data_IF_225791264528
#
_entry.id   IF_225791264528
#
_cell.length_a   1.000
_cell.length_b   1.000
_cell.length_c   1.000
_cell.angle_alpha   90.00
_cell.angle_beta   90.00
_cell.angle_gamma   90.00
#
_symmetry.space_group_name_H-M   'P 1'
#
loop_
_entity.id
_entity.type
_entity.pdbx_description
1 polymer ?
#
# COMPACT_ATOMS: atom_id res chain seq x y z
N UNK A 1 -27.21 3.38 -9.74
CA UNK A 1 -25.73 3.88 -10.12
C UNK A 1 -24.71 3.84 -9.57
N UNK A 2 -24.23 2.48 -9.67
CA UNK A 2 -22.53 2.60 -8.80
C UNK A 2 -21.81 1.29 -9.35
N UNK A 3 -20.51 1.30 -10.25
CA UNK A 3 -20.43 -0.06 -10.76
C UNK A 3 -19.19 -0.08 -10.07
N UNK A 4 -19.28 -1.82 -9.35
CA UNK A 4 -18.31 -2.47 -8.85
C UNK A 4 -16.96 -3.22 -10.16
N UNK A 5 -16.14 -2.15 -10.34
CA UNK A 5 -14.78 -2.05 -10.48
C UNK A 5 -13.95 -2.76 -9.44
N UNK A 6 -13.46 -3.95 -9.67
CA UNK A 6 -12.27 -4.20 -9.02
C UNK A 6 -10.97 -3.67 -9.87
N UNK A 7 -10.53 -2.18 -8.90
CA UNK A 7 -9.47 -2.04 -9.54
C UNK A 7 -8.08 -2.20 -8.82
N UNK A 8 -7.29 -3.49 -9.02
CA UNK A 8 -6.22 -3.79 -8.20
C UNK A 8 -4.76 -2.75 -8.89
N UNK A 9 -5.17 -1.59 -7.93
CA UNK A 9 -3.93 -0.56 -7.81
C UNK A 9 -2.93 -1.19 -6.94
N UNK A 10 -1.97 -2.28 -7.22
CA UNK A 10 -0.93 -2.16 -6.91
C UNK A 10 -0.07 -1.38 -7.43
N UNK A 11 0.01 -0.02 -7.12
CA UNK A 11 1.09 1.12 -7.59
C UNK A 11 1.91 1.29 -6.09
N UNK A 12 3.16 0.75 -6.14
CA UNK A 12 3.82 1.59 -5.46
C UNK A 12 4.09 2.31 -5.22
N UNK A 13 3.54 3.22 -3.63
CA UNK A 13 3.85 4.05 -2.87
C UNK A 13 3.17 4.03 -1.50
N UNK A 14 4.23 3.89 -0.64
CA UNK A 14 4.26 3.90 0.75
C UNK A 14 3.26 5.29 1.39
N UNK A 15 1.79 5.21 1.79
CA UNK A 15 1.21 6.52 2.41
C UNK A 15 1.59 5.82 4.31
N UNK A 16 2.60 5.77 4.82
CA UNK A 16 2.79 5.83 5.89
C UNK A 16 1.74 6.69 6.55
N UNK A 17 1.02 6.58 7.51
CA UNK A 17 -0.31 7.34 7.78
C UNK A 17 0.55 7.17 9.36
N UNK A 18 1.94 8.24 9.95
CA UNK A 18 2.03 8.55 11.11
C UNK A 18 0.82 9.79 11.69
N UNK A 19 0.06 8.53 12.32
CA UNK A 19 -0.77 9.04 13.58
C UNK A 19 -0.68 9.87 14.87
N UNK A 20 -0.25 11.13 15.08
CA UNK A 20 0.10 12.20 15.67
C UNK A 20 -0.81 12.05 16.47
N UNK A 21 -0.51 11.65 17.79
CA UNK A 21 -1.73 11.53 18.99
C UNK A 21 -1.32 13.12 19.60
N UNK A 22 -2.32 13.18 19.75
CA UNK A 22 -2.58 15.16 20.43
C UNK A 22 -1.81 14.80 21.97
N UNK A 23 -0.88 14.76 21.84
CA UNK A 23 -0.06 15.57 23.26
C UNK A 23 0.20 17.15 22.53
N UNK A 24 0.56 17.74 24.00
CA UNK A 24 0.91 18.89 23.82
C UNK A 24 1.73 19.17 23.80
N UNK A 25 2.35 19.51 22.42
CA UNK A 25 3.82 19.83 21.72
C UNK A 25 4.53 20.95 22.57
N UNK A 26 5.20 20.51 23.01
CA UNK A 26 5.93 22.21 24.04
C UNK A 26 6.65 22.79 22.54
N UNK A 27 5.60 24.28 23.02
CA UNK A 27 5.66 25.03 21.43
C UNK A 27 7.38 25.48 21.65
N UNK A 28 8.24 25.22 22.43
CA UNK A 28 9.75 25.47 22.21
C UNK A 28 10.57 24.28 22.06
N UNK A 29 10.27 22.94 21.37
CA UNK A 29 10.71 21.88 20.97
C UNK A 29 10.63 22.20 19.75
N UNK A 30 10.80 22.71 18.67
CA UNK A 30 11.93 23.47 17.75
C UNK A 30 13.06 23.69 18.11
N UNK A 31 14.36 22.86 17.62
CA UNK A 31 15.67 23.05 17.28
C UNK A 31 15.77 23.52 16.24
N UNK A 32 15.37 25.23 16.09
CA UNK A 32 15.47 25.96 14.88
C UNK A 32 17.24 26.23 15.02
N UNK A 33 17.99 24.76 14.18
CA UNK A 33 19.00 24.78 14.63
C UNK A 33 19.69 25.51 13.12
N UNK A 34 19.68 27.22 13.34
CA UNK A 34 20.53 27.70 12.29
C UNK A 34 21.89 27.34 12.82
N UNK A 35 22.39 26.53 11.66
CA UNK A 35 23.98 26.17 11.58
C UNK A 35 24.45 24.91 12.59
N UNK A 36 23.48 23.95 13.14
CA UNK A 36 23.42 22.70 13.42
C UNK A 36 23.32 21.79 11.79
N UNK A 37 24.84 21.03 11.82
CA UNK A 37 24.97 20.52 10.92
C UNK A 37 24.52 18.93 11.30
N UNK A 38 22.97 18.67 10.99
CA UNK A 38 22.53 17.50 11.48
C UNK A 38 23.00 16.35 10.95
N UNK A 39 23.82 16.51 10.17
CA UNK A 39 24.61 15.31 9.12
C UNK A 39 26.12 14.90 8.88
N UNK A 40 26.68 14.53 9.73
CA UNK A 40 28.18 14.67 9.67
C UNK A 40 28.76 14.90 8.89
N UNK A 41 28.24 14.52 7.58
CA UNK A 41 29.40 14.86 6.44
C UNK A 41 28.74 16.22 5.88
N UNK A 42 27.86 16.80 6.22
CA UNK A 42 27.72 17.94 5.75
C UNK A 42 26.77 17.78 4.43
N UNK A 43 26.31 16.64 3.79
CA UNK A 43 26.02 16.44 2.41
C UNK A 43 24.20 16.37 2.33
N UNK A 44 23.26 16.92 2.02
CA UNK A 44 22.11 16.86 1.67
C UNK A 44 21.85 14.88 1.79
N UNK A 45 20.50 14.84 1.67
CA UNK A 45 19.79 13.60 1.85
C UNK A 45 18.13 13.64 1.33
N UNK A 46 17.80 12.47 1.01
CA UNK A 46 16.63 12.45 0.35
C UNK A 46 15.78 12.32 1.57
N UNK A 47 14.10 12.67 1.46
CA UNK A 47 13.56 11.73 2.31
C UNK A 47 13.37 10.65 2.45
N UNK A 48 13.41 10.15 1.14
CA UNK A 48 13.33 8.35 0.74
C UNK A 48 14.08 7.92 0.61
N UNK A 49 14.42 6.74 1.73
CA UNK A 49 15.49 6.13 1.43
C UNK A 49 15.34 4.32 1.70
N UNK A 50 16.53 3.77 1.80
CA UNK A 50 15.94 2.11 1.00
C UNK A 50 17.24 1.40 2.41
N UNK A 51 16.84 0.24 2.64
CA UNK A 51 18.27 -0.25 3.79
C UNK A 51 19.39 -0.74 2.80
N UNK A 52 18.51 -1.33 1.88
CA UNK A 52 20.07 -2.31 0.96
C UNK A 52 19.37 -2.02 -0.50
N UNK A 53 20.49 -2.05 -1.94
CA UNK A 53 19.99 -1.75 -3.16
C UNK A 53 20.93 -0.92 -3.48
N UNK A 54 21.16 -0.91 -4.73
CA UNK A 54 21.99 -0.24 -5.59
C UNK A 54 22.68 1.13 -5.82
N UNK A 55 21.84 1.56 -4.97
CA UNK A 55 22.14 3.41 -4.91
C UNK A 55 23.01 3.49 -3.54
N UNK A 56 23.67 2.49 -3.21
CA UNK A 56 25.15 2.81 -2.37
C UNK A 56 26.12 3.11 -3.50
N UNK A 57 26.91 4.22 -2.88
CA UNK A 57 28.29 4.05 -3.47
C UNK A 57 29.11 3.26 -2.88
N UNK A 58 29.57 2.53 -3.54
CA UNK A 58 30.72 1.81 -2.87
C UNK A 58 32.53 1.83 -3.20
N UNK A 59 32.26 3.06 -4.33
CA UNK A 59 33.96 3.62 -4.98
C UNK A 59 34.11 5.15 -3.86
N UNK A 60 33.08 5.32 -3.54
CA UNK A 60 33.62 6.33 -2.96
C UNK A 60 32.88 6.87 -1.30
N UNK A 61 33.16 7.87 -0.61
CA UNK A 61 32.05 8.91 0.12
C UNK A 61 30.74 8.79 -0.08
N UNK A 62 29.88 9.43 0.65
CA UNK A 62 28.47 9.27 0.50
C UNK A 62 28.18 10.21 -0.95
N UNK A 63 27.48 10.15 -2.09
CA UNK A 63 27.21 11.06 -2.47
C UNK A 63 26.62 12.85 -1.96
N UNK A 64 27.41 13.69 -2.93
CA UNK A 64 26.95 14.88 -2.71
C UNK A 64 25.53 15.35 -3.78
N UNK A 65 24.26 15.33 -3.43
CA UNK A 65 22.80 14.99 -4.19
C UNK A 65 22.85 16.74 -4.05
N UNK A 66 23.41 17.49 -3.68
CA UNK A 66 22.44 18.90 -4.46
C UNK A 66 22.27 19.19 -5.52
N UNK A 67 22.98 18.74 -6.43
CA UNK A 67 22.80 19.15 -7.81
C UNK A 67 22.70 18.32 -8.92
N UNK A 68 22.52 16.93 -8.30
CA UNK A 68 21.28 15.48 -8.85
C UNK A 68 19.74 15.86 -9.10
N UNK A 69 19.47 15.54 -10.03
CA UNK A 69 18.02 15.43 -10.17
C UNK A 69 17.21 14.33 -9.78
N UNK A 70 17.01 14.52 -8.37
CA UNK A 70 16.45 13.27 -7.30
C UNK A 70 15.18 12.95 -7.76
N UNK A 71 14.30 13.55 -8.63
CA UNK A 71 12.80 13.51 -8.89
C UNK A 71 13.22 12.69 -10.49
N UNK A 72 14.51 12.61 -11.01
CA UNK A 72 14.13 11.52 -12.64
C UNK A 72 14.05 9.74 -12.21
N UNK A 73 12.53 9.70 -12.78
CA UNK A 73 12.52 8.48 -12.73
C UNK A 73 13.54 7.48 -12.30
N UNK A 74 14.44 7.41 -13.46
CA UNK A 74 15.63 6.19 -13.14
C UNK A 74 16.74 6.74 -11.92
N UNK A 75 16.63 7.79 -10.87
CA UNK A 75 17.11 8.13 -9.97
C UNK A 75 16.90 6.72 -8.97
N UNK A 76 18.25 6.17 -8.44
CA UNK A 76 18.59 5.43 -7.07
C UNK A 76 18.40 6.10 -6.09
N UNK A 77 17.62 6.22 -5.58
CA UNK A 77 17.62 6.48 -3.87
C UNK A 77 19.12 5.47 -3.23
N UNK A 78 19.50 6.56 -2.00
CA UNK A 78 20.73 5.91 -1.18
C UNK A 78 20.33 4.96 -0.21
N UNK A 79 21.24 3.81 -0.05
CA UNK A 79 20.88 2.81 0.64
C UNK A 79 21.74 2.88 1.70
N UNK A 80 21.59 1.73 2.97
CA UNK A 80 22.77 1.52 3.88
C UNK A 80 23.49 0.50 3.63
N UNK A 81 23.00 -0.45 2.64
CA UNK A 81 23.67 -2.16 2.72
C UNK A 81 23.84 -2.13 0.68
N UNK A 82 24.99 -2.34 0.05
CA UNK A 82 25.07 -2.30 -1.26
C UNK A 82 24.96 -3.46 -2.04
N UNK A 83 23.78 -3.79 -2.42
CA UNK A 83 23.31 -4.77 -3.39
C UNK A 83 23.04 -4.62 -4.58
N UNK A 84 23.09 -5.66 -5.51
CA UNK A 84 22.33 -5.49 -6.90
C UNK A 84 21.16 -5.33 -7.62
N UNK A 85 19.97 -5.55 -6.38
CA UNK A 85 18.98 -5.49 -6.14
C UNK A 85 18.23 -5.18 -4.67
N UNK A 86 17.35 -4.42 -4.49
CA UNK A 86 16.64 -4.27 -2.98
C UNK A 86 16.30 -5.40 -2.71
N UNK A 87 16.32 -5.74 -1.60
CA UNK A 87 15.46 -6.98 -0.71
C UNK A 87 14.37 -6.29 -0.07
N UNK A 88 13.77 -7.28 0.22
CA UNK A 88 11.85 -7.15 0.82
C UNK A 88 12.32 -6.87 1.68
N UNK A 89 11.21 -5.53 2.27
CA UNK A 89 11.12 -5.42 3.96
C UNK A 89 10.05 -6.89 4.66
N UNK A 90 10.04 -7.20 5.78
CA UNK A 90 10.02 -7.56 6.40
C UNK A 90 9.08 -7.35 7.84
N UNK A 91 8.42 -6.01 7.09
CA UNK A 91 7.60 -5.40 8.41
C UNK A 91 5.80 -5.55 8.26
N UNK A 92 5.25 -5.95 8.66
CA UNK A 92 3.96 -6.15 8.92
C UNK A 92 3.00 -5.36 7.98
N UNK A 93 2.75 -5.89 6.84
CA UNK A 93 1.43 -5.15 6.10
C UNK A 93 0.21 -5.21 6.05
N UNK A 94 -0.52 -3.62 6.02
CA UNK A 94 -1.98 -3.42 6.02
C UNK A 94 -2.42 -4.12 5.42
N UNK A 95 -4.35 -4.40 5.87
CA UNK A 95 -5.16 -5.27 4.91
C UNK A 95 -6.08 -4.27 4.98
N UNK A 96 -6.39 -4.17 3.93
CA UNK A 96 -7.91 -3.18 3.60
C UNK A 96 -9.30 -3.94 3.54
N UNK A 97 -10.01 -4.13 4.00
CA UNK A 97 -10.84 -5.25 3.40
C UNK A 97 -12.58 -4.07 3.86
N UNK A 98 -13.49 -4.50 2.61
CA UNK A 98 -14.62 -3.67 2.86
C UNK A 98 -15.94 -4.89 1.99
N UNK A 99 -16.85 -5.23 2.35
CA UNK A 99 -17.97 -6.14 1.98
C UNK A 99 -18.55 -6.97 3.13
N UNK A 100 -19.04 -8.01 2.69
CA UNK A 100 -19.32 -9.62 3.27
C UNK A 100 -18.43 -10.16 4.62
N UNK A 101 -18.33 -9.69 5.47
CA UNK A 101 -17.48 -10.38 6.65
C UNK A 101 -16.19 -9.40 6.49
N UNK A 102 -16.19 -8.29 6.05
CA UNK A 102 -14.82 -7.29 6.09
C UNK A 102 -14.40 -7.03 7.72
N UNK A 103 -15.52 -7.28 8.76
CA UNK A 103 -14.97 -6.89 10.06
C UNK A 103 -14.35 -7.55 10.82
N UNK A 104 -14.02 -9.02 9.73
CA UNK A 104 -13.60 -10.27 10.53
C UNK A 104 -11.90 -9.81 10.47
N UNK A 105 -11.73 -8.86 9.63
CA UNK A 105 -10.09 -8.13 9.75
C UNK A 105 -9.87 -6.91 10.13
N UNK A 106 -9.21 -7.41 11.73
CA UNK A 106 -8.81 -6.78 12.39
C UNK A 106 -7.78 -6.90 13.26
N UNK A 107 -7.11 -5.62 13.96
CA UNK A 107 -5.79 -5.77 14.66
C UNK A 107 -4.89 -6.86 14.01
N UNK A 108 -4.15 -7.91 14.45
CA UNK A 108 -2.55 -7.71 13.75
C UNK A 108 -2.94 -9.68 13.38
N UNK A 109 -2.63 -10.04 12.17
CA UNK A 109 -3.29 -11.53 12.17
C UNK A 109 -1.62 -11.88 11.46
N UNK A 110 -1.55 -13.13 11.01
CA UNK A 110 -0.31 -14.39 10.19
C UNK A 110 -1.20 -14.01 8.50
N UNK A 111 -0.26 -13.98 8.08
CA UNK A 111 -0.87 -13.65 6.31
C UNK A 111 -1.61 -15.03 5.79
N UNK A 112 -1.62 -15.72 6.55
CA UNK A 112 -2.63 -17.10 5.76
C UNK A 112 -3.99 -17.12 6.47
N UNK A 113 -4.04 -16.23 7.13
CA UNK A 113 -5.01 -15.95 7.79
C UNK A 113 -6.54 -15.43 6.79
N UNK A 114 -5.62 -14.62 5.88
CA UNK A 114 -6.44 -13.53 4.37
C UNK A 114 -7.59 -15.12 3.61
N UNK A 115 -6.55 -15.80 3.65
CA UNK A 115 -7.21 -17.30 2.80
C UNK A 115 -8.09 -17.86 3.45
N UNK A 116 -8.28 -17.98 4.73
CA UNK A 116 -9.17 -18.33 5.80
C UNK A 116 -10.45 -17.88 5.82
N UNK A 117 -10.36 -16.22 6.02
CA UNK A 117 -11.49 -15.50 6.08
C UNK A 117 -12.00 -15.15 4.68
N UNK A 118 -11.56 -15.29 3.48
CA UNK A 118 -12.22 -15.33 2.09
C UNK A 118 -12.49 -16.50 2.05
N UNK A 119 -12.26 -17.66 1.97
CA UNK A 119 -13.07 -19.23 2.27
C UNK A 119 -13.85 -18.76 3.60
N UNK A 120 -14.60 -18.41 4.02
CA UNK A 120 -15.54 -18.34 4.84
C UNK A 120 -16.52 -17.20 4.98
N UNK A 121 -16.48 -16.18 4.47
CA UNK A 121 -16.99 -15.10 3.78
C UNK A 121 -17.62 -15.71 2.78
N UNK A 122 -16.73 -16.38 1.82
CA UNK A 122 -17.56 -17.25 0.69
C UNK A 122 -18.34 -18.53 0.60
N UNK A 123 -18.43 -19.02 1.57
CA UNK A 123 -18.74 -20.37 2.55
C UNK A 123 -18.34 -21.25 1.00
N UNK A 124 -16.75 -21.31 1.23
CA UNK A 124 -16.28 -22.42 0.21
C UNK A 124 -15.27 -23.54 1.00
N UNK A 125 -15.17 -24.27 0.44
CA UNK A 125 -14.75 -25.70 1.27
C UNK A 125 -14.76 -25.87 3.04
N UNK A 126 -14.29 -25.92 3.37
CA UNK A 126 -14.42 -26.59 5.27
C UNK A 126 -15.46 -25.15 5.98
N UNK A 127 -15.58 -24.76 5.32
CA UNK A 127 -16.89 -23.66 6.15
C UNK A 127 -17.96 -23.54 5.12
N UNK A 128 -18.13 -24.53 4.01
CA UNK A 128 -19.27 -24.85 3.36
C UNK A 128 -20.88 -24.31 3.94
N UNK A 129 -20.31 -25.27 5.36
CA UNK A 129 -21.72 -25.86 6.28
C UNK A 129 -21.23 -24.97 7.64
N UNK A 130 -20.38 -24.39 7.96
CA UNK A 130 -20.28 -23.81 8.92
C UNK A 130 -20.08 -22.19 8.44
N UNK A 131 -20.81 -21.48 7.90
CA UNK A 131 -20.68 -20.30 7.13
C UNK A 131 -22.01 -19.30 7.74
N UNK A 132 -22.64 -18.52 8.33
CA UNK A 132 -24.01 -17.55 8.49
C UNK A 132 -24.41 -17.57 7.15
N UNK A 133 -25.14 -18.35 6.47
CA UNK A 133 -25.27 -18.36 5.04
C UNK A 133 -27.17 -18.06 5.29
N UNK A 134 -27.61 -18.28 6.81
CA UNK A 134 -29.04 -18.85 6.69
C UNK A 134 -29.49 -17.07 7.25
N UNK A 135 -28.65 -16.30 7.99
CA UNK A 135 -28.43 -14.91 8.16
C UNK A 135 -28.18 -14.03 7.05
N UNK A 136 -27.24 -14.54 6.46
CA UNK A 136 -26.74 -13.88 4.72
C UNK A 136 -28.23 -13.80 3.89
N UNK A 137 -28.38 -14.89 4.06
CA UNK A 137 -30.22 -14.64 2.69
C UNK A 137 -31.02 -14.47 3.57
N UNK A 138 -31.40 -14.12 4.49
CA UNK A 138 -32.76 -13.51 5.51
C UNK A 138 -32.20 -11.53 5.12
N UNK A 139 -30.82 -11.07 5.48
CA UNK A 139 -30.56 -10.06 5.23
C UNK A 139 -30.71 -9.40 3.99
N UNK A 140 -31.11 -10.26 2.60
CA UNK A 140 -31.63 -10.04 1.53
C UNK A 140 -30.93 -8.57 0.79
N UNK A 141 -29.54 -8.41 1.17
CA UNK A 141 -28.87 -7.82 0.18
C UNK A 141 -28.25 -8.17 -1.20
N UNK A 142 -28.13 -9.48 -1.85
CA UNK A 142 -27.52 -10.30 -2.54
C UNK A 142 -28.23 -10.97 -3.74
N UNK A 143 -28.72 -9.67 -4.12
CA UNK A 143 -29.37 -10.46 -5.82
C UNK A 143 -28.74 -8.98 -6.90
N UNK A 144 -27.34 -8.54 -7.18
CA UNK A 144 -27.33 -8.17 -7.81
C UNK A 144 -27.54 -8.16 -9.21
N UNK A 145 -28.09 -7.61 -9.49
CA UNK A 145 -29.17 -7.31 -10.99
C UNK A 145 -27.92 -7.07 -11.91
N UNK A 146 -27.20 -8.03 -12.79
CA UNK A 146 -26.39 -7.57 -13.62
C UNK A 146 -26.87 -7.30 -14.80
N UNK A 147 -26.94 -5.99 -15.15
CA UNK A 147 -27.87 -5.43 -16.29
C UNK A 147 -27.04 -6.00 -17.61
N UNK A 148 -27.31 -6.50 -18.25
CA UNK A 148 -26.97 -7.21 -19.80
C UNK A 148 -26.89 -6.23 -21.06
N UNK A 149 -27.31 -5.16 -20.76
CA UNK A 149 -27.11 -3.64 -21.75
C UNK A 149 -26.28 -2.82 -20.87
N UNK A 150 -25.90 -2.81 -19.88
CA UNK A 150 -24.87 -2.35 -19.44
C UNK A 150 -23.17 -3.28 -19.53
N UNK A 151 -22.79 -4.16 -19.95
CA UNK A 151 -21.87 -4.92 -20.08
C UNK A 151 -21.53 -5.23 -21.31
N UNK A 152 -22.85 -4.93 -21.88
CA UNK A 152 -22.75 -5.19 -24.03
C UNK A 152 -22.65 -3.42 -24.00
N UNK A 153 -22.80 -2.90 -23.65
CA UNK A 153 -22.42 -0.86 -23.91
C UNK A 153 -21.20 -0.59 -23.64
N UNK A 154 -20.61 -1.19 -22.10
CA UNK A 154 -19.21 -1.18 -22.16
C UNK A 154 -18.13 -1.78 -23.57
N UNK A 155 -18.63 -3.10 -23.53
CA UNK A 155 -17.77 -3.88 -24.61
C UNK A 155 -17.70 -2.73 -26.15
N UNK A 156 -19.11 -2.46 -26.40
CA UNK A 156 -19.41 -1.63 -27.76
C UNK A 156 -18.37 -0.42 -27.51
N UNK A 157 -18.49 0.61 -26.18
CA UNK A 157 -17.55 1.27 -26.25
C UNK A 157 -16.37 1.28 -25.65
N UNK A 158 -15.90 -0.06 -25.59
CA UNK A 158 -13.77 -0.46 -25.78
C UNK A 158 -13.85 -0.47 -27.09
N UNK A 159 -14.51 -1.57 -27.77
CA UNK A 159 -14.45 -1.71 -29.15
C UNK A 159 -14.37 -0.53 -30.80
N UNK A 160 -14.83 0.53 -30.22
CA UNK A 160 -15.47 1.98 -30.32
C UNK A 160 -14.05 2.78 -30.75
N UNK A 161 -13.07 2.58 -29.41
CA UNK A 161 -12.18 3.37 -29.53
C UNK A 161 -10.99 2.35 -29.71
N UNK A 162 -11.08 1.29 -30.54
CA UNK A 162 -10.29 0.53 -31.46
C UNK A 162 -10.66 0.79 -33.05
N UNK A 163 -11.33 1.43 -33.54
CA UNK A 163 -11.63 1.95 -34.93
C UNK A 163 -11.63 3.00 -35.01
#
# INVERSE_FOLDING_TARGET
>A
MAGTTAVLVAYSLLAVLVTVKSGKLDPDYFVESEGVNLVPDGKPYTAIQYGTGPGYNISAPREDITNVDTAHPDYLQQSAVPTVVESHGAEDVAIFADGPMAHLFHGVHEQNYIAHVMKYAACLGEYAEDCDREERVASGTARGSFSTAAVLSSIFLQLVWWL
#
